data_IF_440468820668
#
_entry.id   IF_440468820668
#
_cell.length_a   1.000
_cell.length_b   1.000
_cell.length_c   1.000
_cell.angle_alpha   90.00
_cell.angle_beta   90.00
_cell.angle_gamma   90.00
#
_symmetry.space_group_name_H-M   'P 1'
#
loop_
_entity.id
_entity.type
_entity.pdbx_description
1 polymer ?
#
# COMPACT_ATOMS: atom_id res chain seq x y z
N UNK A 1 78.50 -3.04 -22.19
CA UNK A 1 77.68 -3.64 -22.13
C UNK A 1 76.91 -2.92 -21.02
N UNK A 2 75.75 -1.97 -21.85
CA UNK A 2 74.84 -0.90 -20.78
C UNK A 2 73.59 -1.75 -20.64
N UNK A 3 73.52 -1.33 -19.87
CA UNK A 3 71.82 -2.14 -19.51
C UNK A 3 70.71 -0.74 -19.09
N UNK A 4 70.12 -1.00 -19.68
CA UNK A 4 69.24 0.65 -19.91
C UNK A 4 67.92 -0.03 -18.90
N UNK A 5 67.59 0.52 -17.57
CA UNK A 5 65.99 0.10 -16.79
C UNK A 5 65.28 0.90 -17.39
N UNK A 6 64.19 0.77 -17.99
CA UNK A 6 63.21 1.37 -18.08
C UNK A 6 61.78 1.08 -16.96
N UNK A 7 61.78 2.04 -16.22
CA UNK A 7 60.82 2.28 -15.17
C UNK A 7 59.30 2.52 -15.73
N UNK A 8 58.59 1.40 -15.94
CA UNK A 8 57.10 1.48 -16.49
C UNK A 8 56.37 2.58 -15.00
N UNK A 9 56.15 3.75 -14.86
CA UNK A 9 55.35 4.30 -14.22
C UNK A 9 53.63 3.87 -14.26
N UNK A 10 52.88 2.71 -13.81
CA UNK A 10 51.43 2.58 -13.98
C UNK A 10 50.97 3.64 -13.00
N UNK A 11 50.08 4.78 -13.62
CA UNK A 11 48.80 5.44 -12.79
C UNK A 11 47.71 4.45 -13.19
N UNK A 12 47.41 4.57 -12.18
CA UNK A 12 46.25 3.89 -11.45
C UNK A 12 44.79 5.57 -11.21
N UNK A 13 44.23 5.79 -12.18
CA UNK A 13 43.36 6.72 -12.46
C UNK A 13 42.11 6.04 -11.66
N UNK A 14 42.37 6.49 -10.36
CA UNK A 14 40.70 6.47 -9.50
C UNK A 14 39.34 7.13 -10.01
N UNK A 15 38.80 6.52 -10.40
CA UNK A 15 37.39 6.76 -11.04
C UNK A 15 36.54 6.94 -10.07
N UNK A 16 35.93 8.38 -9.80
CA UNK A 16 35.19 8.55 -8.17
C UNK A 16 33.33 8.65 -9.02
N UNK A 17 33.37 7.49 -8.39
CA UNK A 17 31.61 7.97 -9.07
C UNK A 17 30.89 8.88 -8.08
N UNK A 18 30.29 9.72 -8.81
CA UNK A 18 29.69 10.57 -7.89
C UNK A 18 28.38 10.41 -7.93
N UNK A 19 28.03 9.85 -6.68
CA UNK A 19 26.82 9.22 -6.50
C UNK A 19 25.73 10.54 -6.15
N UNK A 20 25.17 10.96 -7.38
CA UNK A 20 24.01 12.15 -7.26
C UNK A 20 23.03 11.34 -6.17
N UNK A 21 22.21 12.71 -5.32
CA UNK A 21 21.22 11.77 -4.83
C UNK A 21 19.88 11.98 -5.49
N UNK A 22 19.32 10.75 -5.12
CA UNK A 22 18.27 10.30 -5.94
C UNK A 22 17.18 11.52 -5.51
N UNK A 23 16.31 12.01 -6.03
CA UNK A 23 14.90 13.18 -5.46
C UNK A 23 14.46 11.78 -4.81
N UNK A 24 13.78 12.29 -3.25
CA UNK A 24 13.31 11.60 -2.72
C UNK A 24 11.93 11.43 -3.09
N UNK A 25 11.10 10.47 -3.18
CA UNK A 25 9.56 10.76 -3.51
C UNK A 25 8.90 11.23 -2.46
N UNK A 26 8.15 12.19 -3.21
CA UNK A 26 7.45 13.15 -2.22
C UNK A 26 6.31 12.15 -1.61
N UNK A 27 6.04 12.50 -0.34
CA UNK A 27 4.97 11.81 0.77
C UNK A 27 3.84 11.95 0.27
N UNK A 28 2.51 11.00 0.11
CA UNK A 28 1.45 10.86 -0.52
C UNK A 28 0.74 11.41 1.04
N UNK A 29 -0.28 12.82 0.43
CA UNK A 29 -0.85 13.53 1.39
C UNK A 29 -2.17 13.05 1.24
N UNK A 30 -3.34 12.14 1.34
CA UNK A 30 -4.68 12.69 1.69
C UNK A 30 -5.03 13.50 2.30
N UNK A 31 -5.95 14.50 1.49
CA UNK A 31 -6.86 14.78 1.63
C UNK A 31 -8.02 14.62 2.42
N UNK A 32 -8.53 14.32 1.07
CA UNK A 32 -9.99 13.59 1.32
C UNK A 32 -9.86 12.20 1.17
N UNK A 33 -10.61 11.55 2.12
CA UNK A 33 -10.62 9.89 1.84
C UNK A 33 -11.41 9.19 1.13
N UNK A 34 -12.37 10.24 0.39
CA UNK A 34 -13.25 9.83 -0.09
C UNK A 34 -12.96 9.77 -1.95
N UNK A 35 -12.00 10.87 -1.95
CA UNK A 35 -11.75 11.37 -3.07
C UNK A 35 -10.08 10.71 -3.78
N UNK A 36 -9.70 10.20 -2.50
CA UNK A 36 -8.39 9.37 -2.47
C UNK A 36 -9.20 7.72 -2.84
N UNK A 37 -9.92 6.81 -1.86
CA UNK A 37 -10.43 5.60 -2.56
C UNK A 37 -10.73 6.25 -4.17
N UNK A 38 -11.76 6.74 -3.89
CA UNK A 38 -12.55 7.00 -5.66
C UNK A 38 -11.32 6.79 -6.72
N UNK A 39 -9.62 7.09 -6.56
CA UNK A 39 -8.46 7.11 -7.44
C UNK A 39 -7.85 6.36 -7.45
N UNK A 40 -8.32 5.24 -6.12
CA UNK A 40 -7.75 3.93 -6.14
C UNK A 40 -8.72 3.29 -7.14
N UNK A 41 -9.60 3.17 -7.03
CA UNK A 41 -10.86 2.69 -7.99
C UNK A 41 -10.59 2.60 -8.76
N UNK A 42 -10.15 3.87 -9.57
CA UNK A 42 -10.61 4.24 -11.03
C UNK A 42 -9.14 4.05 -11.67
N UNK A 43 -8.15 3.54 -11.20
CA UNK A 43 -6.80 2.90 -11.29
C UNK A 43 -7.22 1.48 -11.21
N UNK A 44 -7.63 0.64 -10.65
CA UNK A 44 -8.15 -0.31 -10.66
C UNK A 44 -9.01 -0.86 -12.02
N UNK A 45 -9.71 0.37 -12.31
CA UNK A 45 -10.82 -0.32 -13.60
C UNK A 45 -10.34 -0.44 -14.55
N UNK A 46 -8.88 0.69 -14.93
CA UNK A 46 -8.10 0.60 -16.63
C UNK A 46 -7.51 -0.89 -16.56
N UNK A 47 -7.64 -2.21 -15.49
CA UNK A 47 -6.97 -2.90 -15.42
C UNK A 47 -5.09 -2.73 -14.57
N UNK A 48 -4.76 -3.93 -14.21
CA UNK A 48 -3.97 -4.01 -13.09
C UNK A 48 -3.36 -4.20 -12.03
N UNK A 49 -2.58 -4.56 -11.69
CA UNK A 49 -2.18 -4.39 -10.10
C UNK A 49 -1.51 -2.92 -9.82
N UNK A 50 -2.72 -2.01 -9.38
CA UNK A 50 -2.19 -1.25 -8.21
C UNK A 50 -2.03 -1.26 -7.02
N UNK A 51 -1.07 -0.94 -6.31
CA UNK A 51 -0.90 -1.19 -4.87
C UNK A 51 -0.46 0.57 -4.72
N UNK A 52 -1.41 1.30 -3.78
CA UNK A 52 -0.99 2.47 -2.94
C UNK A 52 0.38 2.30 -2.38
N UNK A 53 0.84 3.98 -2.05
CA UNK A 53 2.34 3.59 -1.88
C UNK A 53 1.78 3.35 -0.19
N UNK A 54 3.21 2.83 0.69
CA UNK A 54 2.84 2.74 1.99
C UNK A 54 2.46 3.47 2.81
N UNK A 55 3.03 4.57 2.20
CA UNK A 55 3.11 6.20 3.56
C UNK A 55 1.54 6.31 3.42
N UNK A 56 0.76 5.67 3.04
CA UNK A 56 -0.77 6.05 3.43
C UNK A 56 -1.25 5.24 4.53
N UNK A 57 -0.56 4.05 5.16
CA UNK A 57 -1.05 4.08 6.29
C UNK A 57 -0.77 4.45 7.63
N UNK A 58 -1.78 4.56 8.67
CA UNK A 58 -1.49 4.68 9.94
C UNK A 58 -0.06 3.95 10.72
N UNK A 59 0.32 4.53 11.46
CA UNK A 59 1.82 3.87 12.30
C UNK A 59 1.58 2.22 12.85
N UNK A 60 -0.09 2.09 13.07
CA UNK A 60 -0.65 0.85 13.26
C UNK A 60 -0.20 0.07 12.44
N UNK A 61 -1.11 0.80 11.01
CA UNK A 61 -1.30 -0.31 9.97
C UNK A 61 0.05 -0.81 9.40
N UNK A 62 1.11 0.00 9.42
CA UNK A 62 2.19 -0.13 8.66
C UNK A 62 3.27 -0.76 9.54
N UNK A 63 2.95 -0.68 10.47
CA UNK A 63 3.40 -2.30 11.53
C UNK A 63 3.04 -3.10 11.52
N UNK A 64 1.84 -3.48 11.28
CA UNK A 64 1.55 -5.11 11.00
C UNK A 64 1.89 -5.53 9.38
N UNK A 65 1.71 -4.32 8.68
CA UNK A 65 2.43 -4.59 7.24
C UNK A 65 3.86 -5.11 7.18
N UNK A 66 4.45 -4.56 8.07
CA UNK A 66 6.53 -4.69 8.41
C UNK A 66 6.00 -6.28 9.22
N UNK A 67 5.77 -6.60 10.18
CA UNK A 67 5.37 -7.53 10.85
C UNK A 67 5.34 -9.22 9.94
N UNK A 68 3.98 -9.04 8.86
CA UNK A 68 3.72 -9.79 7.99
C UNK A 68 5.04 -9.89 6.98
N UNK A 69 5.77 -8.93 6.29
CA UNK A 69 6.72 -9.03 5.57
C UNK A 69 7.94 -9.64 5.85
N UNK A 70 7.97 -9.89 7.23
CA UNK A 70 9.05 -10.35 8.13
C UNK A 70 8.99 -11.91 8.00
N UNK A 71 7.18 -12.21 8.79
CA UNK A 71 7.13 -13.59 9.53
C UNK A 71 6.75 -14.54 7.88
N UNK A 72 6.62 -13.72 6.82
CA UNK A 72 6.47 -14.16 5.33
C UNK A 72 7.96 -14.80 4.85
N UNK A 73 8.83 -14.57 5.57
CA UNK A 73 10.16 -14.57 4.99
C UNK A 73 10.74 -15.25 3.13
N UNK A 74 9.75 -13.84 2.59
CA UNK A 74 9.53 -14.30 1.03
C UNK A 74 9.34 -15.12 0.72
N UNK A 75 7.83 -15.77 1.36
CA UNK A 75 6.99 -16.77 0.85
C UNK A 75 5.63 -15.48 0.72
N UNK A 76 4.51 -16.45 0.62
CA UNK A 76 3.49 -15.24 0.38
C UNK A 76 2.81 -15.50 1.89
N UNK A 77 2.41 -14.17 2.40
CA UNK A 77 1.99 -13.72 3.50
C UNK A 77 0.33 -14.51 3.78
N UNK A 78 0.21 -13.72 4.71
CA UNK A 78 -1.19 -14.24 5.54
C UNK A 78 -2.54 -13.21 4.49
N UNK A 79 -2.14 -12.20 3.60
CA UNK A 79 -2.83 -11.47 2.46
C UNK A 79 -1.93 -12.24 1.33
N UNK A 80 -3.14 -13.04 0.54
CA UNK A 80 -2.86 -13.16 -0.62
C UNK A 80 -3.72 -12.95 -1.78
N UNK A 81 -4.47 -12.10 -1.29
CA UNK A 81 -5.49 -11.29 -2.53
C UNK A 81 -5.34 -9.77 -2.40
N UNK A 82 -6.02 -9.17 -3.28
CA UNK A 82 -6.21 -7.44 -3.43
C UNK A 82 -7.00 -7.33 -2.43
N UNK A 83 -6.80 -6.97 -1.03
CA UNK A 83 -7.90 -6.18 -0.38
C UNK A 83 -8.91 -5.19 -1.13
N UNK A 84 -8.34 -4.65 -1.59
CA UNK A 84 -9.05 -3.35 -2.32
C UNK A 84 -10.31 -3.62 -3.33
N UNK A 85 -10.34 -4.94 -3.83
CA UNK A 85 -11.50 -6.06 -4.94
C UNK A 85 -11.80 -6.68 -4.39
N UNK A 86 -11.72 -7.17 -2.59
CA UNK A 86 -11.93 -8.90 -2.06
C UNK A 86 -11.96 -9.63 -2.85
N UNK A 87 -10.82 -9.59 -3.44
CA UNK A 87 -10.66 -11.06 -4.35
C UNK A 87 -9.07 -10.69 -5.20
N UNK A 88 -8.82 -11.83 -5.43
CA UNK A 88 -7.30 -12.09 -6.52
C UNK A 88 -7.10 -11.32 -7.60
N UNK A 89 -8.09 -11.51 -8.18
CA UNK A 89 -8.46 -10.53 -9.31
C UNK A 89 -9.58 -9.88 -9.65
N UNK A 90 -9.62 -9.23 -11.02
CA UNK A 90 -10.68 -8.76 -11.49
C UNK A 90 -10.92 -7.64 -11.77
N UNK A 91 -11.57 -6.71 -12.33
CA UNK A 91 -12.07 -5.11 -12.45
C UNK A 91 -13.11 -5.01 -12.03
N UNK A 92 -13.16 -3.70 -10.74
CA UNK A 92 -14.54 -3.23 -10.28
C UNK A 92 -15.31 -2.42 -10.62
N UNK A 93 -16.44 -2.64 -11.28
CA UNK A 93 -17.59 -2.04 -11.55
C UNK A 93 -18.66 -1.28 -10.88
N UNK A 94 -19.39 -0.81 -11.24
CA UNK A 94 -20.44 -0.14 -10.16
C UNK A 94 -20.55 0.35 -8.74
N UNK A 95 -19.18 1.23 -9.35
CA UNK A 95 -18.24 2.02 -7.91
C UNK A 95 -19.23 3.06 -7.15
N UNK A 96 -19.94 2.87 -6.04
CA UNK A 96 -20.73 3.67 -5.11
C UNK A 96 -19.69 4.17 -3.95
N UNK A 97 -19.40 5.11 -3.35
CA UNK A 97 -19.19 5.40 -2.27
C UNK A 97 -19.73 6.39 -1.30
N UNK A 98 -19.50 6.05 0.05
CA UNK A 98 -20.54 6.97 0.98
C UNK A 98 -19.22 7.08 2.38
N UNK A 99 -19.00 8.42 2.60
CA UNK A 99 -18.61 8.72 3.21
C UNK A 99 -19.45 8.70 4.46
N UNK A 100 -18.86 8.06 6.09
CA UNK A 100 -19.52 7.85 7.55
C UNK A 100 -18.70 8.72 8.20
N UNK A 101 -18.86 9.80 9.19
CA UNK A 101 -18.63 10.63 10.36
C UNK A 101 -18.80 9.69 11.15
N UNK A 102 -17.77 9.44 12.22
CA UNK A 102 -17.68 8.68 13.65
C UNK A 102 -18.22 9.70 14.88
N UNK A 103 -19.14 9.46 15.31
CA UNK A 103 -19.69 10.28 15.90
C UNK A 103 -18.42 10.43 17.13
N UNK A 104 -18.25 12.13 17.63
CA UNK A 104 -17.68 12.32 18.55
C UNK A 104 -16.12 12.17 18.10
N UNK A 105 -15.80 12.17 16.76
CA UNK A 105 -14.49 11.84 16.40
C UNK A 105 -13.99 12.51 15.20
N UNK A 106 -13.52 14.00 15.28
CA UNK A 106 -13.37 14.92 13.76
C UNK A 106 -12.48 14.08 13.31
N UNK A 107 -11.29 13.39 13.97
CA UNK A 107 -10.08 13.02 13.19
C UNK A 107 -10.21 11.47 12.86
N UNK A 108 -11.45 11.02 12.59
CA UNK A 108 -12.04 9.69 12.25
C UNK A 108 -13.28 9.65 10.61
N UNK A 109 -12.88 8.72 10.22
CA UNK A 109 -13.82 8.71 8.91
C UNK A 109 -13.52 7.69 7.96
N UNK A 110 -15.08 7.15 8.02
CA UNK A 110 -15.08 5.87 7.13
C UNK A 110 -15.95 6.26 5.75
N UNK A 111 -15.22 5.46 4.73
CA UNK A 111 -15.06 5.57 3.92
C UNK A 111 -15.93 4.23 2.74
N UNK A 112 -17.38 3.62 3.05
CA UNK A 112 -17.67 3.02 2.36
C UNK A 112 -18.01 2.87 0.46
N UNK A 113 -17.21 2.19 0.28
CA UNK A 113 -17.46 1.23 -1.19
C UNK A 113 -18.18 0.07 -1.85
N UNK A 114 -19.05 0.16 -1.95
CA UNK A 114 -20.08 -1.03 -2.78
C UNK A 114 -19.42 -1.23 -3.88
N UNK A 115 -19.53 -1.77 -5.05
CA UNK A 115 -18.71 -2.51 -5.80
C UNK A 115 -19.10 -3.78 -6.93
N UNK A 116 -19.19 -3.90 -7.81
CA UNK A 116 -18.94 -5.07 -8.17
C UNK A 116 -17.85 -5.78 -8.90
N UNK A 117 -17.00 -6.85 -8.33
CA UNK A 117 -16.52 -7.77 -8.87
C UNK A 117 -16.29 -8.99 -10.14
N UNK A 118 -16.48 -8.88 -10.89
CA UNK A 118 -17.33 -9.60 -11.80
C UNK A 118 -18.89 -9.82 -10.85
N UNK A 119 -19.37 -10.71 -11.33
CA UNK A 119 -20.77 -11.00 -10.65
C UNK A 119 -21.37 -10.87 -9.17
N UNK A 120 -20.08 -10.60 -8.55
CA UNK A 120 -20.05 -10.85 -6.96
C UNK A 120 -20.18 -9.05 -7.00
N UNK A 121 -21.19 -8.74 -5.43
CA UNK A 121 -21.26 -7.35 -5.17
C UNK A 121 -20.36 -7.24 -3.60
N UNK A 122 -19.50 -6.36 -3.75
CA UNK A 122 -18.70 -6.38 -2.66
C UNK A 122 -19.16 -4.80 -1.71
N UNK A 123 -18.88 -5.23 -0.43
CA UNK A 123 -19.09 -4.02 0.49
C UNK A 123 -17.52 -3.87 1.51
N UNK A 124 -16.67 -2.77 0.89
CA UNK A 124 -15.72 -2.48 1.49
C UNK A 124 -15.75 -1.78 3.21
N UNK A 125 -15.28 -1.17 3.69
CA UNK A 125 -15.21 0.05 4.94
C UNK A 125 -13.79 0.46 5.00
N UNK A 126 -13.39 1.52 4.62
CA UNK A 126 -11.91 1.79 4.61
C UNK A 126 -11.72 2.67 6.02
N UNK A 127 -11.41 2.40 7.02
CA UNK A 127 -11.29 3.23 8.29
C UNK A 127 -9.85 4.24 7.72
N UNK A 128 -9.94 5.78 8.24
CA UNK A 128 -9.33 6.56 8.20
C UNK A 128 -8.98 6.97 9.45
N UNK A 129 -7.85 7.80 9.72
CA UNK A 129 -7.28 8.20 10.72
C UNK A 129 -6.66 9.83 10.50
N UNK A 130 -7.01 11.46 10.82
CA UNK A 130 -6.74 12.10 10.63
C UNK A 130 -5.04 12.23 11.56
N UNK A 131 -3.88 12.65 11.07
CA UNK A 131 -2.78 12.88 11.88
C UNK A 131 -2.76 14.30 10.94
N UNK A 132 -1.12 14.85 11.48
CA UNK A 132 -0.32 15.82 11.12
C UNK A 132 -0.62 16.26 9.66
N UNK A 133 -0.13 15.13 9.11
CA UNK A 133 0.09 15.23 7.54
C UNK A 133 -1.23 15.06 7.13
N UNK A 134 -2.40 14.81 7.36
CA UNK A 134 -3.57 14.48 6.48
C UNK A 134 -4.06 13.34 7.35
N UNK A 135 -4.94 12.53 6.36
CA UNK A 135 -5.42 11.49 6.78
C UNK A 135 -4.41 10.11 6.46
N UNK A 136 -4.54 8.92 7.35
CA UNK A 136 -3.98 8.07 7.06
C UNK A 136 -4.93 6.79 6.74
N UNK A 137 -4.79 5.62 6.21
CA UNK A 137 -5.84 4.51 6.20
C UNK A 137 -5.23 3.87 7.50
N UNK A 138 -6.28 3.09 8.19
CA UNK A 138 -6.25 2.66 9.53
C UNK A 138 -6.92 1.00 9.68
N UNK A 139 -7.88 1.00 8.53
CA UNK A 139 -7.86 -0.49 8.42
C UNK A 139 -9.09 -0.60 7.28
N UNK A 140 -8.87 -1.73 7.05
CA UNK A 140 -9.90 -2.06 5.97
C UNK A 140 -11.08 -3.70 6.42
N UNK A 141 -12.15 -3.26 6.26
CA UNK A 141 -13.35 -4.43 6.74
C UNK A 141 -13.98 -4.43 5.58
N UNK A 142 -14.24 -5.84 5.25
CA UNK A 142 -15.42 -6.48 4.17
C UNK A 142 -16.50 -6.55 5.02
N UNK A 143 -17.55 -6.39 4.52
CA UNK A 143 -18.82 -6.71 4.77
C UNK A 143 -19.76 -7.73 3.95
N UNK A 144 -18.80 -8.15 2.92
CA UNK A 144 -19.67 -9.37 2.10
C UNK A 144 -18.86 -10.16 1.59
N UNK A 145 -18.67 -10.69 0.67
CA UNK A 145 -17.99 -11.68 0.23
C UNK A 145 -18.28 -13.43 0.94
N UNK A 146 -17.15 -14.28 0.72
CA UNK A 146 -17.23 -15.56 1.22
C UNK A 146 -17.44 -15.60 2.67
N UNK A 147 -16.57 -14.65 3.43
CA UNK A 147 -16.15 -14.80 4.92
C UNK A 147 -15.85 -12.95 5.22
N UNK A 148 -16.68 -12.34 5.83
CA UNK A 148 -16.06 -10.70 6.24
C UNK A 148 -14.95 -10.98 6.99
N UNK A 149 -13.85 -9.96 6.49
CA UNK A 149 -12.29 -10.10 7.20
C UNK A 149 -12.40 -8.26 7.92
N UNK A 150 -11.13 -8.37 8.52
CA UNK A 150 -10.47 -6.93 8.81
C UNK A 150 -9.38 -7.26 8.58
N UNK A 151 -9.07 -6.70 7.82
CA UNK A 151 -7.03 -6.58 7.47
C UNK A 151 -5.96 -6.66 8.95
N UNK A 152 -6.46 -5.62 9.30
CA UNK A 152 -5.57 -5.45 11.00
C UNK A 152 -5.58 -7.15 11.06
N UNK A 153 -6.72 -7.79 11.85
CA UNK A 153 -6.83 -9.14 12.17
C UNK A 153 -5.55 -10.09 11.42
N UNK A 154 -6.32 -10.02 9.91
CA UNK A 154 -5.48 -10.68 9.23
C UNK A 154 -3.84 -11.27 9.71
N UNK A 155 -3.61 -9.77 9.02
CA UNK A 155 -2.29 -9.49 9.28
C UNK A 155 -1.22 -9.92 10.46
N UNK A 156 -2.32 -10.01 11.96
CA UNK A 156 -1.74 -10.21 12.93
C UNK A 156 -1.85 -11.44 13.27
N UNK A 157 -3.05 -12.13 12.90
CA UNK A 157 -3.46 -13.46 13.25
C UNK A 157 -3.46 -14.67 12.42
N UNK A 158 -3.21 -13.95 10.93
CA UNK A 158 -3.87 -14.94 10.11
C UNK A 158 -5.23 -14.55 9.90
N UNK A 159 -6.21 -15.92 8.91
CA UNK A 159 -7.46 -16.10 8.86
C UNK A 159 -7.33 -16.65 10.45
N UNK A 160 -8.98 -16.22 10.64
CA UNK A 160 -9.20 -16.77 11.55
C UNK A 160 -10.90 -17.21 11.86
N UNK A 161 -11.04 -18.73 12.31
CA UNK A 161 -12.41 -19.13 11.58
C UNK A 161 -13.27 -19.04 12.92
#
# INVERSE_FOLDING_TARGET
MKFQNTSGAVALALLSLAFAPQPAAAATVITDPAAFVQSVYARLAKGGDYIPPEDIYTPHLAALWALEGREAHGEVGRIDFLFWIDGQDGTPTDLRLRTVPVEGRLDRRIVVATFKNGEQAEALKFYFQKGVSGWKLDDVVSLKGQAPWTLSVILKYGWVD
#
